data_IF_704185917604
#
_entry.id   IF_704185917604
#
_cell.length_a   1.000
_cell.length_b   1.000
_cell.length_c   1.000
_cell.angle_alpha   90.00
_cell.angle_beta   90.00
_cell.angle_gamma   90.00
#
_symmetry.space_group_name_H-M   'P 1'
#
loop_
_entity.id
_entity.type
_entity.pdbx_description
1 polymer ?
#
# COMPACT_ATOMS: atom_id res chain seq x y z
N UNK A 1 -32.38 -35.58 -32.65
CA UNK A 1 -32.13 -36.72 -31.41
C UNK A 1 -32.01 -35.68 -30.03
N UNK A 2 -32.85 -36.39 -29.82
CA UNK A 2 -33.23 -35.79 -28.33
C UNK A 2 -32.83 -37.26 -27.28
N UNK A 3 -31.67 -36.47 -26.29
CA UNK A 3 -31.92 -37.69 -24.66
C UNK A 3 -31.71 -36.86 -23.46
N UNK A 4 -33.01 -37.42 -22.67
CA UNK A 4 -33.42 -36.96 -21.11
C UNK A 4 -32.61 -37.90 -20.46
N UNK A 5 -32.10 -37.00 -19.40
CA UNK A 5 -31.35 -37.59 -17.74
C UNK A 5 -33.13 -37.70 -16.85
N UNK A 6 -32.60 -39.07 -16.62
CA UNK A 6 -33.90 -39.31 -15.57
C UNK A 6 -32.63 -39.93 -14.40
N UNK A 7 -33.52 -38.56 -13.09
CA UNK A 7 -33.15 -39.57 -11.74
C UNK A 7 -33.55 -38.27 -10.79
N UNK A 8 -34.71 -38.56 -10.38
CA UNK A 8 -35.58 -38.10 -8.86
C UNK A 8 -34.23 -38.73 -7.61
N UNK A 9 -34.86 -37.37 -6.76
CA UNK A 9 -35.11 -37.83 -5.29
C UNK A 9 -33.78 -38.57 -4.51
N UNK A 10 -32.89 -37.50 -3.64
CA UNK A 10 -32.66 -37.47 -2.19
C UNK A 10 -33.52 -38.56 -1.25
N UNK A 11 -32.38 -39.09 -0.65
CA UNK A 11 -32.87 -39.54 0.51
C UNK A 11 -31.52 -40.11 1.61
N UNK A 12 -31.54 -39.50 2.68
CA UNK A 12 -30.59 -39.75 4.10
C UNK A 12 -28.79 -39.58 3.80
N UNK A 13 -28.80 -38.52 4.51
CA UNK A 13 -27.67 -38.69 5.39
C UNK A 13 -26.91 -39.05 5.90
N UNK A 14 -25.80 -38.84 6.24
CA UNK A 14 -24.72 -38.35 7.35
C UNK A 14 -23.85 -38.63 7.18
N UNK A 15 -22.69 -37.31 7.27
CA UNK A 15 -21.41 -37.58 7.49
C UNK A 15 -21.80 -35.95 8.07
N UNK A 16 -20.57 -35.32 9.22
CA UNK A 16 -20.70 -33.94 9.83
C UNK A 16 -19.03 -33.30 9.54
N UNK A 17 -19.24 -32.56 8.73
CA UNK A 17 -18.29 -31.07 8.42
C UNK A 17 -19.02 -30.44 7.74
N UNK A 18 -19.52 -29.20 8.57
CA UNK A 18 -19.70 -28.20 8.29
C UNK A 18 -18.50 -27.08 8.41
N UNK A 19 -18.10 -26.08 7.63
CA UNK A 19 -16.93 -25.05 8.16
C UNK A 19 -17.86 -24.60 8.50
N UNK A 20 -16.83 -23.55 9.58
CA UNK A 20 -17.43 -22.17 10.46
C UNK A 20 -17.75 -20.88 9.72
N UNK A 21 -19.46 -20.88 9.63
CA UNK A 21 -19.69 -19.71 8.93
C UNK A 21 -19.31 -18.33 9.73
N UNK A 22 -18.02 -17.45 9.63
CA UNK A 22 -18.22 -16.89 10.63
C UNK A 22 -19.72 -15.48 10.69
N UNK A 23 -20.03 -15.53 11.81
CA UNK A 23 -21.22 -14.91 11.21
C UNK A 23 -20.91 -13.08 11.53
N UNK A 24 -21.32 -12.54 10.03
CA UNK A 24 -21.16 -11.33 9.84
C UNK A 24 -21.75 -10.40 11.43
N UNK A 25 -22.58 -11.10 12.40
CA UNK A 25 -23.13 -11.02 13.12
C UNK A 25 -22.26 -10.63 14.48
N UNK A 26 -21.29 -11.44 14.73
CA UNK A 26 -20.47 -11.44 15.94
C UNK A 26 -19.44 -10.28 15.42
N UNK A 27 -18.88 -10.40 14.16
CA UNK A 27 -18.06 -9.25 13.49
C UNK A 27 -18.39 -8.10 14.02
N UNK A 28 -19.70 -7.69 13.69
CA UNK A 28 -20.50 -6.37 13.97
C UNK A 28 -20.74 -6.18 15.54
N UNK A 29 -20.97 -7.10 16.42
CA UNK A 29 -20.79 -6.78 17.59
C UNK A 29 -19.62 -6.47 17.95
N UNK A 30 -18.38 -7.33 17.85
CA UNK A 30 -16.75 -6.93 18.33
C UNK A 30 -16.35 -5.62 17.68
N UNK A 31 -17.18 -4.61 16.87
CA UNK A 31 -16.65 -3.92 16.47
C UNK A 31 -17.74 -2.76 17.06
N UNK A 32 -18.54 -3.06 17.33
CA UNK A 32 -19.55 -2.00 18.25
C UNK A 32 -19.00 -2.35 19.48
N UNK A 33 -18.73 -3.00 19.88
CA UNK A 33 -18.36 -2.95 21.55
C UNK A 33 -16.59 -2.45 21.75
N UNK A 34 -16.20 -2.28 20.17
CA UNK A 34 -14.57 -1.06 20.52
C UNK A 34 -14.92 -0.28 19.78
N UNK A 35 -16.22 0.66 19.46
CA UNK A 35 -16.10 2.04 19.19
C UNK A 35 -16.07 2.38 20.42
N UNK A 36 -14.80 3.55 20.51
CA UNK A 36 -14.36 3.97 21.20
C UNK A 36 -14.79 4.55 22.35
N UNK A 37 -14.20 3.95 23.22
CA UNK A 37 -15.23 4.88 24.78
C UNK A 37 -13.84 6.33 25.24
N UNK A 38 -13.74 6.84 24.26
CA UNK A 38 -12.85 8.25 24.26
C UNK A 38 -14.05 9.40 23.90
N UNK A 39 -14.30 9.88 24.92
CA UNK A 39 -15.51 10.95 24.84
C UNK A 39 -14.81 12.19 23.78
N UNK A 40 -16.08 12.97 22.52
CA UNK A 40 -15.43 13.78 22.07
C UNK A 40 -14.42 14.71 22.57
N UNK A 41 -14.77 15.04 23.94
CA UNK A 41 -13.99 16.01 24.52
C UNK A 41 -12.34 15.31 25.07
N UNK A 42 -12.49 14.26 25.19
CA UNK A 42 -10.90 13.84 25.41
C UNK A 42 -10.27 13.31 23.99
N UNK A 43 -10.88 13.20 23.06
CA UNK A 43 -10.47 13.18 21.40
C UNK A 43 -9.67 14.64 21.02
N UNK A 44 -10.35 15.26 21.29
CA UNK A 44 -10.46 17.01 21.45
C UNK A 44 -8.94 17.32 22.31
N UNK A 45 -8.84 16.70 23.15
CA UNK A 45 -7.97 16.92 23.74
C UNK A 45 -6.62 16.63 24.02
N UNK A 46 -6.79 15.37 23.10
CA UNK A 46 -5.49 14.48 22.95
C UNK A 46 -5.15 15.33 21.49
N UNK A 47 -6.09 16.00 20.53
CA UNK A 47 -5.85 16.57 19.23
C UNK A 47 -4.97 17.69 19.41
N UNK A 48 -5.49 18.38 20.61
CA UNK A 48 -4.69 19.41 21.10
C UNK A 48 -3.56 19.31 21.59
N UNK A 49 -3.16 18.71 22.78
CA UNK A 49 -2.13 18.10 23.10
C UNK A 49 -1.04 17.51 22.38
N UNK A 50 -1.85 16.87 20.86
CA UNK A 50 -0.58 16.25 19.68
C UNK A 50 -0.17 18.03 19.06
N UNK A 51 -1.05 18.64 18.67
CA UNK A 51 -1.09 20.12 18.17
C UNK A 51 -0.13 21.04 18.72
N UNK A 52 -0.04 21.03 20.14
CA UNK A 52 1.09 21.58 20.99
C UNK A 52 2.49 21.06 20.85
N UNK A 53 2.66 19.93 21.12
CA UNK A 53 3.59 19.03 20.41
C UNK A 53 4.19 19.56 19.52
N UNK A 54 3.35 19.62 18.22
CA UNK A 54 3.86 19.72 17.16
C UNK A 54 4.68 20.86 16.80
N UNK A 55 4.35 22.12 17.42
CA UNK A 55 4.88 23.37 17.76
C UNK A 55 5.54 23.56 18.69
N UNK A 56 6.21 22.95 19.11
CA UNK A 56 7.54 22.82 20.25
C UNK A 56 8.12 22.76 18.89
N UNK A 57 9.21 23.59 18.13
CA UNK A 57 10.65 23.16 17.83
C UNK A 57 11.48 23.07 19.18
N UNK A 58 12.51 22.24 18.30
CA UNK A 58 14.00 22.38 19.33
C UNK A 58 14.13 21.43 20.51
N UNK A 59 14.35 20.18 20.59
CA UNK A 59 16.44 20.24 20.40
C UNK A 59 16.19 18.58 20.82
N UNK A 60 17.41 18.05 20.19
CA UNK A 60 18.34 16.50 19.94
C UNK A 60 18.04 16.39 21.69
N UNK A 61 18.25 14.93 21.47
CA UNK A 61 18.83 13.95 22.66
C UNK A 61 17.25 13.90 23.68
N UNK A 62 15.88 13.33 23.35
CA UNK A 62 15.11 12.52 24.64
C UNK A 62 14.55 11.33 23.53
N UNK A 63 15.11 9.75 24.56
CA UNK A 63 14.66 8.83 23.87
C UNK A 63 12.87 8.53 23.90
N UNK A 64 12.71 7.77 22.56
CA UNK A 64 12.02 7.95 22.13
C UNK A 64 10.57 7.44 22.93
N UNK A 65 9.06 7.56 22.53
CA UNK A 65 7.65 7.42 23.67
C UNK A 65 8.37 5.48 24.06
N UNK A 66 8.41 4.80 22.87
CA UNK A 66 8.61 3.81 22.94
C UNK A 66 9.59 3.13 24.80
N UNK A 67 10.96 3.66 24.53
CA UNK A 67 11.34 3.78 26.10
C UNK A 67 10.31 3.89 27.04
N UNK A 68 9.54 5.25 27.17
CA UNK A 68 9.29 5.60 28.52
C UNK A 68 7.77 4.95 28.91
N UNK A 69 7.31 4.22 28.16
CA UNK A 69 6.85 3.09 27.99
C UNK A 69 7.10 1.85 29.16
N UNK A 70 8.50 1.59 29.03
CA UNK A 70 8.93 0.32 29.89
C UNK A 70 9.65 0.92 31.16
N UNK A 71 9.61 2.29 31.27
CA UNK A 71 10.31 2.85 33.14
C UNK A 71 9.18 3.52 33.59
N UNK A 72 8.11 3.00 33.47
CA UNK A 72 7.03 3.63 34.66
C UNK A 72 6.15 2.06 35.43
N UNK A 73 7.44 1.60 36.60
CA UNK A 73 6.85 1.21 37.71
C UNK A 73 7.84 2.02 38.56
N UNK A 74 7.14 2.12 39.57
CA UNK A 74 7.95 3.00 40.98
C UNK A 74 7.29 4.59 41.12
N UNK A 75 7.09 4.97 41.79
CA UNK A 75 6.88 5.72 42.90
C UNK A 75 6.52 7.14 42.81
N UNK A 76 5.29 7.14 43.69
CA UNK A 76 4.44 8.91 44.30
C UNK A 76 5.66 9.57 44.13
N UNK A 77 4.58 10.74 44.45
CA UNK A 77 4.60 12.06 44.79
C UNK A 77 3.42 12.68 44.89
N UNK A 78 2.91 13.61 45.85
CA UNK A 78 1.36 14.31 46.12
C UNK A 78 0.79 15.43 44.85
N UNK A 79 -0.61 15.26 45.30
CA UNK A 79 -0.87 16.48 44.25
C UNK A 79 -0.52 17.68 44.18
N UNK A 80 -0.08 18.21 45.21
CA UNK A 80 -0.47 19.58 45.92
C UNK A 80 0.53 20.60 45.13
N UNK A 81 1.60 20.01 44.94
CA UNK A 81 2.92 20.60 44.58
C UNK A 81 3.28 20.92 42.67
N UNK A 82 2.34 20.42 42.38
CA UNK A 82 2.09 20.49 40.70
C UNK A 82 1.17 21.99 40.80
N UNK A 83 0.52 22.46 41.40
CA UNK A 83 -0.22 23.29 41.00
C UNK A 83 0.56 24.99 40.69
N UNK A 84 1.17 25.14 42.23
CA UNK A 84 1.87 26.06 42.35
C UNK A 84 3.19 26.41 41.07
N UNK A 85 3.69 25.77 40.39
CA UNK A 85 4.54 26.19 39.41
C UNK A 85 3.50 26.62 37.92
N UNK A 86 2.40 25.63 37.76
CA UNK A 86 1.63 26.08 36.89
C UNK A 86 0.81 27.48 36.48
N UNK A 87 0.52 28.04 37.86
CA UNK A 87 0.11 29.56 37.64
C UNK A 87 1.73 30.32 37.72
N UNK A 88 2.69 30.59 37.17
CA UNK A 88 3.56 31.15 37.66
C UNK A 88 3.99 31.26 35.92
N UNK A 89 3.53 30.16 35.40
CA UNK A 89 3.53 30.70 33.59
C UNK A 89 2.92 30.78 32.71
N UNK A 90 1.82 31.53 33.54
CA UNK A 90 0.74 31.80 32.90
C UNK A 90 0.60 33.40 32.76
N UNK A 91 1.10 33.77 33.46
CA UNK A 91 1.23 35.58 33.87
C UNK A 91 2.48 36.24 32.70
N UNK A 92 2.88 35.67 31.28
CA UNK A 92 4.23 36.24 30.80
C UNK A 92 3.69 35.87 29.09
N UNK A 93 3.06 35.70 28.81
CA UNK A 93 2.30 35.35 27.30
C UNK A 93 2.02 36.74 26.75
N UNK A 94 2.81 38.09 25.98
CA UNK A 94 1.93 38.68 24.95
C UNK A 94 0.65 38.10 24.67
N UNK A 95 0.03 38.00 24.71
CA UNK A 95 -1.79 37.90 23.98
C UNK A 95 -1.54 39.29 22.95
N UNK A 96 -1.24 39.02 21.53
CA UNK A 96 -1.41 39.39 20.40
C UNK A 96 -1.81 38.51 19.89
N UNK A 97 -2.76 37.89 19.27
CA UNK A 97 -3.41 37.24 18.29
C UNK A 97 -2.75 38.04 16.86
N UNK A 98 -2.40 37.26 15.61
CA UNK A 98 -1.90 38.24 14.61
C UNK A 98 -3.57 37.59 13.77
N UNK A 99 -3.90 39.54 13.63
CA UNK A 99 -5.16 39.81 13.33
C UNK A 99 -5.76 38.62 11.61
N UNK A 100 -6.53 38.03 11.95
CA UNK A 100 -7.21 36.92 10.69
C UNK A 100 -7.69 37.80 9.64
N UNK A 101 -6.49 38.49 8.82
CA UNK A 101 -6.29 39.11 7.63
C UNK A 101 -6.71 38.19 6.81
N UNK A 102 -7.90 38.15 6.27
CA UNK A 102 -8.39 37.76 4.83
C UNK A 102 -7.34 36.66 3.83
N UNK A 103 -7.14 35.78 4.66
CA UNK A 103 -6.66 34.68 3.85
C UNK A 103 -7.59 33.54 3.17
N UNK A 104 -8.29 33.79 2.21
CA UNK A 104 -8.75 32.96 1.66
C UNK A 104 -8.01 31.98 1.34
N UNK A 105 -8.34 30.69 1.35
CA UNK A 105 -7.84 29.57 1.29
C UNK A 105 -7.54 29.95 -0.76
N UNK A 106 -6.06 29.41 -0.37
CA UNK A 106 -5.50 29.91 -1.67
C UNK A 106 -6.37 28.78 -2.35
N UNK A 107 -6.79 28.25 -3.51
CA UNK A 107 -7.19 27.50 -4.78
C UNK A 107 -5.95 26.27 -4.69
N UNK A 108 -6.28 25.15 -4.27
CA UNK A 108 -5.34 24.38 -4.46
C UNK A 108 -4.96 23.58 -5.75
N UNK A 109 -3.68 24.46 -6.50
CA UNK A 109 -3.73 24.61 -7.76
C UNK A 109 -3.28 23.46 -8.48
N UNK A 110 -3.37 21.91 -7.41
CA UNK A 110 -3.16 21.12 -8.09
C UNK A 110 -3.96 19.32 -8.03
N UNK A 111 -5.05 19.80 -7.52
CA UNK A 111 -5.91 18.67 -6.79
C UNK A 111 -6.23 17.39 -7.56
N UNK A 112 -6.06 17.39 -9.22
CA UNK A 112 -5.60 16.67 -9.91
C UNK A 112 -4.84 15.68 -10.32
N UNK A 113 -3.54 16.42 -10.57
CA UNK A 113 -2.00 15.77 -10.32
C UNK A 113 -2.08 15.09 -8.72
N UNK A 114 -2.34 15.49 -8.11
CA UNK A 114 -2.04 14.94 -6.42
C UNK A 114 -2.88 14.10 -6.07
N UNK A 115 -4.20 13.96 -6.57
CA UNK A 115 -4.95 12.93 -6.24
C UNK A 115 -4.22 11.95 -7.82
N UNK A 116 -4.01 12.03 -8.80
CA UNK A 116 -3.62 11.05 -9.69
C UNK A 116 -2.26 10.43 -9.35
N UNK A 117 -1.36 10.99 -8.46
CA UNK A 117 -0.39 10.64 -7.76
C UNK A 117 -0.06 9.95 -6.61
N UNK A 118 -1.34 9.84 -5.54
CA UNK A 118 -2.28 8.89 -4.58
C UNK A 118 -2.48 7.57 -5.59
N UNK A 119 -3.14 8.06 -6.62
CA UNK A 119 -3.83 6.74 -7.39
C UNK A 119 -3.07 5.56 -8.27
N UNK A 120 -1.82 6.56 -8.45
CA UNK A 120 -0.83 5.87 -9.63
C UNK A 120 0.72 6.17 -8.87
N UNK A 121 0.54 6.14 -7.85
CA UNK A 121 2.27 6.03 -7.60
C UNK A 121 2.65 4.80 -7.92
N UNK A 122 4.01 4.94 -7.72
CA UNK A 122 5.29 4.19 -8.39
C UNK A 122 5.26 2.70 -8.10
N UNK A 123 4.28 2.59 -6.78
CA UNK A 123 3.90 1.36 -6.80
C UNK A 123 2.84 0.24 -7.07
N UNK A 124 1.57 1.66 -7.20
CA UNK A 124 0.37 0.98 -8.07
C UNK A 124 0.40 0.34 -9.27
N UNK A 125 1.45 1.91 -9.81
CA UNK A 125 1.48 1.77 -11.52
C UNK A 125 2.31 0.54 -11.89
N UNK A 126 3.12 -0.20 -10.91
CA UNK A 126 4.05 -1.07 -11.41
C UNK A 126 2.95 -2.23 -11.07
N UNK A 127 2.09 -2.38 -10.16
CA UNK A 127 1.23 -3.29 -9.82
C UNK A 127 0.46 -3.50 -11.34
N UNK A 128 -0.18 -2.21 -11.95
CA UNK A 128 -0.66 -1.75 -13.04
C UNK A 128 -0.56 -2.97 -14.09
N UNK A 129 1.03 -2.84 -14.24
CA UNK A 129 1.43 -2.85 -15.33
C UNK A 129 1.89 -4.80 -14.85
N UNK A 130 2.12 -5.11 -14.27
CA UNK A 130 1.89 -6.81 -13.59
C UNK A 130 0.82 -7.46 -13.41
N UNK A 131 -0.25 -6.37 -13.71
CA UNK A 131 -1.64 -7.30 -13.22
C UNK A 131 -2.58 -8.66 -14.34
N UNK A 132 -1.76 -8.48 -15.28
CA UNK A 132 -2.22 -9.53 -16.41
C UNK A 132 -1.34 -10.42 -15.16
N UNK A 133 -0.20 -10.50 -15.33
CA UNK A 133 0.45 -12.08 -15.08
C UNK A 133 0.04 -12.40 -13.27
N UNK A 134 -0.34 -11.63 -12.95
CA UNK A 134 -0.81 -11.88 -11.51
C UNK A 134 -2.03 -12.45 -11.47
N UNK A 135 -3.11 -12.18 -12.54
CA UNK A 135 -4.05 -12.86 -12.84
C UNK A 135 -3.87 -13.80 -12.90
N UNK A 136 -3.17 -13.97 -14.23
CA UNK A 136 -2.78 -15.67 -14.61
C UNK A 136 -2.19 -16.19 -13.95
N UNK A 137 -1.64 -15.73 -12.91
CA UNK A 137 -1.04 -16.89 -11.30
C UNK A 137 -2.36 -17.20 -10.80
N UNK A 138 -3.21 -16.33 -10.29
CA UNK A 138 -4.51 -16.42 -9.46
C UNK A 138 -5.43 -17.79 -10.56
N UNK A 139 -4.92 -17.55 -11.70
CA UNK A 139 -6.65 -18.34 -12.55
C UNK A 139 -5.29 -19.84 -12.42
N UNK A 140 -4.13 -19.76 -12.23
CA UNK A 140 -3.45 -21.21 -12.07
C UNK A 140 -3.77 -22.06 -10.80
N UNK A 141 -3.36 -21.00 -9.74
CA UNK A 141 -3.82 -21.65 -8.51
C UNK A 141 -5.05 -21.91 -8.24
N UNK A 142 -5.92 -21.38 -9.05
CA UNK A 142 -7.92 -21.57 -8.66
C UNK A 142 -7.81 -23.04 -9.71
N UNK A 143 -7.23 -23.93 -10.60
CA UNK A 143 -6.93 -24.42 -11.42
C UNK A 143 -6.70 -25.69 -10.48
N UNK A 144 -5.49 -25.73 -9.97
CA UNK A 144 -4.79 -27.01 -8.70
C UNK A 144 -5.50 -27.41 -8.29
N UNK A 145 -6.42 -28.50 -8.28
CA UNK A 145 -6.29 -29.77 -7.17
C UNK A 145 -5.93 -29.37 -5.87
N UNK A 146 -6.35 -29.63 -4.84
CA UNK A 146 -5.52 -30.33 -3.60
C UNK A 146 -4.48 -30.80 -3.57
N UNK A 147 -4.81 -32.13 -4.38
CA UNK A 147 -3.67 -33.24 -4.82
C UNK A 147 -2.71 -33.08 -5.21
N UNK A 148 -2.70 -32.25 -6.39
CA UNK A 148 -2.05 -31.68 -7.16
C UNK A 148 -0.75 -30.98 -6.63
N UNK A 149 -0.95 -30.06 -5.63
CA UNK A 149 -0.47 -29.37 -4.72
C UNK A 149 0.57 -30.13 -3.92
N UNK A 150 0.18 -31.38 -3.41
CA UNK A 150 0.72 -32.41 -2.71
C UNK A 150 1.21 -33.28 -4.00
N UNK A 151 1.35 -33.60 -4.93
CA UNK A 151 1.87 -34.39 -5.76
C UNK A 151 3.23 -33.63 -6.76
N UNK A 152 2.84 -32.27 -6.25
CA UNK A 152 4.02 -31.39 -6.98
C UNK A 152 5.29 -31.34 -5.93
N UNK A 153 4.82 -31.25 -4.76
CA UNK A 153 5.98 -31.15 -3.53
C UNK A 153 6.97 -32.48 -3.90
N UNK A 154 6.22 -33.54 -4.54
CA UNK A 154 6.82 -34.62 -4.40
C UNK A 154 7.91 -34.70 -6.09
N UNK A 155 7.49 -33.86 -7.12
CA UNK A 155 7.89 -34.06 -7.97
C UNK A 155 8.72 -32.71 -8.46
N UNK A 156 10.23 -32.43 -8.49
CA UNK A 156 10.82 -31.26 -8.78
C UNK A 156 10.83 -30.67 -9.87
N UNK A 157 9.93 -30.54 -10.93
CA UNK A 157 9.69 -30.10 -11.63
C UNK A 157 8.90 -28.46 -11.10
N UNK A 158 9.24 -27.51 -11.22
CA UNK A 158 8.70 -26.50 -11.68
C UNK A 158 7.23 -26.52 -12.11
N UNK A 159 6.46 -26.11 -11.53
CA UNK A 159 5.23 -26.69 -11.58
C UNK A 159 4.82 -24.74 -12.27
N UNK A 160 3.94 -25.27 -13.30
CA UNK A 160 3.57 -23.46 -14.44
C UNK A 160 3.11 -22.71 -13.15
N UNK A 161 2.64 -22.93 -12.06
CA UNK A 161 2.02 -21.77 -11.41
C UNK A 161 3.30 -21.14 -10.73
N UNK A 162 4.33 -21.47 -10.06
CA UNK A 162 5.84 -21.26 -9.72
C UNK A 162 6.11 -20.59 -10.66
N UNK A 163 6.31 -21.03 -12.27
CA UNK A 163 6.59 -20.28 -12.75
C UNK A 163 6.14 -18.87 -13.40
N UNK A 164 4.93 -18.75 -13.22
CA UNK A 164 4.01 -17.33 -13.29
C UNK A 164 4.37 -16.88 -11.97
N UNK A 165 4.73 -17.56 -10.73
CA UNK A 165 5.02 -16.48 -9.46
C UNK A 165 6.04 -15.73 -9.76
N UNK A 166 7.66 -16.61 -9.92
CA UNK A 166 8.96 -16.45 -10.52
C UNK A 166 8.65 -15.04 -11.77
N UNK A 167 7.54 -15.15 -12.53
CA UNK A 167 7.54 -14.06 -13.13
C UNK A 167 6.89 -12.93 -12.98
N UNK A 168 6.14 -13.28 -12.06
CA UNK A 168 5.57 -11.39 -11.34
C UNK A 168 6.31 -11.77 -10.83
N UNK A 169 7.37 -11.94 -9.90
CA UNK A 169 8.17 -11.25 -9.01
C UNK A 169 9.19 -10.87 -10.10
N UNK A 170 9.75 -10.86 -10.64
CA UNK A 170 10.47 -10.67 -11.66
C UNK A 170 9.76 -9.57 -12.51
N UNK A 171 8.72 -9.32 -13.01
CA UNK A 171 8.13 -8.17 -13.39
C UNK A 171 8.05 -7.19 -12.59
N UNK A 172 7.53 -7.22 -11.19
CA UNK A 172 7.55 -6.56 -10.27
C UNK A 172 8.89 -5.66 -9.89
N UNK A 173 10.01 -6.02 -9.82
CA UNK A 173 11.60 -5.78 -9.44
C UNK A 173 12.13 -4.91 -10.61
N UNK A 174 12.12 -5.84 -12.16
CA UNK A 174 12.35 -4.82 -13.01
C UNK A 174 11.56 -3.64 -13.46
N UNK A 175 10.18 -3.86 -13.11
CA UNK A 175 8.95 -2.33 -13.51
C UNK A 175 10.00 -1.61 -12.63
N UNK A 176 10.36 -1.93 -10.89
CA UNK A 176 10.68 -0.91 -10.56
C UNK A 176 11.49 -0.24 -10.82
N UNK A 177 12.91 -0.96 -11.40
CA UNK A 177 13.75 -0.24 -11.94
C UNK A 177 13.87 0.56 -13.42
N UNK A 178 12.57 0.23 -14.13
CA UNK A 178 12.53 0.91 -14.63
C UNK A 178 11.60 2.21 -14.69
N UNK A 179 10.58 2.54 -13.74
CA UNK A 179 9.82 3.34 -12.92
C UNK A 179 11.31 4.55 -12.66
N UNK A 180 12.14 3.76 -11.84
CA UNK A 180 13.27 4.73 -11.73
C UNK A 180 14.08 5.11 -12.58
N UNK A 181 14.17 4.67 -13.41
CA UNK A 181 15.00 5.01 -14.62
C UNK A 181 14.18 6.35 -15.04
N UNK A 182 13.05 6.57 -15.37
CA UNK A 182 12.00 7.50 -16.00
C UNK A 182 12.16 8.53 -15.27
N UNK A 183 12.56 8.29 -13.46
CA UNK A 183 12.27 9.87 -12.40
C UNK A 183 10.73 9.99 -12.60
N UNK A 184 9.80 8.75 -12.23
CA UNK A 184 8.62 8.92 -12.15
C UNK A 184 8.06 9.66 -11.16
N UNK A 185 8.71 9.72 -9.92
CA UNK A 185 8.29 10.23 -8.89
C UNK A 185 8.16 11.77 -8.73
N UNK A 186 9.29 12.69 -9.81
CA UNK A 186 9.28 13.47 -9.70
C UNK A 186 8.64 14.19 -10.98
N UNK A 187 7.26 13.63 -12.15
CA UNK A 187 6.89 13.99 -13.20
C UNK A 187 5.76 14.86 -12.06
N UNK A 188 6.06 16.23 -13.31
CA UNK A 188 4.76 17.33 -12.89
C UNK A 188 3.54 17.21 -13.38
N UNK A 189 3.29 16.65 -14.43
CA UNK A 189 2.20 16.40 -15.10
C UNK A 189 1.50 15.01 -15.27
N UNK A 190 0.25 14.70 -15.35
CA UNK A 190 -0.39 13.82 -15.43
C UNK A 190 0.06 12.55 -16.82
N UNK A 191 0.10 13.72 -17.69
CA UNK A 191 0.45 13.43 -19.29
C UNK A 191 2.03 12.96 -19.01
N UNK A 192 3.05 13.33 -18.49
CA UNK A 192 4.12 12.63 -18.35
C UNK A 192 4.39 11.39 -17.88
N UNK A 193 3.50 11.35 -16.51
CA UNK A 193 3.04 9.99 -15.99
C UNK A 193 2.36 8.64 -16.83
N UNK A 194 1.44 9.22 -17.52
CA UNK A 194 0.67 8.49 -17.88
C UNK A 194 1.52 7.75 -19.43
N UNK A 195 2.54 8.59 -19.97
CA UNK A 195 3.44 8.81 -21.12
C UNK A 195 4.25 7.62 -20.58
N UNK A 196 4.89 8.02 -19.07
CA UNK A 196 6.22 6.88 -18.77
C UNK A 196 5.77 5.59 -18.52
N UNK A 197 4.69 5.43 -18.00
CA UNK A 197 3.58 4.28 -17.06
C UNK A 197 3.92 3.15 -18.79
N UNK A 198 3.20 3.91 -19.92
CA UNK A 198 3.02 2.97 -21.41
C UNK A 198 4.27 2.77 -21.81
N UNK A 199 4.56 3.83 -21.77
CA UNK A 199 6.32 3.12 -22.24
C UNK A 199 7.10 1.82 -21.60
N UNK A 200 7.22 1.87 -20.62
CA UNK A 200 7.51 1.19 -19.14
C UNK A 200 6.73 0.20 -20.07
N UNK A 201 5.36 -0.05 -19.97
CA UNK A 201 5.25 -1.13 -19.92
C UNK A 201 4.98 -1.99 -21.19
N UNK A 202 4.97 -1.25 -22.36
CA UNK A 202 5.32 -1.45 -24.03
C UNK A 202 6.34 -2.65 -24.14
N UNK A 203 7.74 -1.83 -23.36
CA UNK A 203 8.91 -2.02 -23.95
C UNK A 203 8.83 -3.27 -22.93
N UNK A 204 8.38 -3.44 -21.78
CA UNK A 204 8.44 -4.72 -20.74
C UNK A 204 7.53 -6.03 -21.73
N UNK A 205 6.21 -5.89 -22.17
CA UNK A 205 5.50 -6.63 -23.05
C UNK A 205 5.86 -7.36 -24.13
N UNK A 206 6.53 -6.36 -24.91
CA UNK A 206 7.23 -6.39 -26.38
C UNK A 206 8.59 -7.66 -26.13
N UNK A 207 9.27 -7.53 -24.36
CA UNK A 207 10.27 -7.81 -24.78
C UNK A 207 10.22 -9.68 -23.55
N UNK A 208 9.32 -9.87 -22.84
CA UNK A 208 9.29 -10.88 -21.94
C UNK A 208 7.76 -11.73 -22.01
N UNK A 209 7.27 -11.92 -22.45
CA UNK A 209 6.26 -13.38 -22.25
C UNK A 209 6.36 -14.23 -21.10
N UNK A 210 7.35 -14.80 -20.85
CA UNK A 210 7.93 -16.04 -19.64
C UNK A 210 9.00 -15.72 -19.13
N UNK A 211 9.30 -15.91 -18.02
CA UNK A 211 10.38 -15.94 -17.26
C UNK A 211 11.58 -16.27 -17.62
N UNK A 212 11.71 -17.32 -18.46
CA UNK A 212 12.76 -17.95 -19.53
C UNK A 212 13.50 -16.28 -20.51
N UNK A 213 12.30 -16.21 -20.71
CA UNK A 213 12.94 -14.99 -21.77
C UNK A 213 13.81 -14.06 -20.78
N UNK A 214 13.43 -13.85 -19.26
CA UNK A 214 13.77 -12.59 -18.26
C UNK A 214 15.24 -13.08 -17.92
N UNK A 215 15.20 -14.14 -17.95
CA UNK A 215 16.69 -15.26 -17.34
C UNK A 215 17.44 -15.15 -18.54
N UNK A 216 17.20 -15.06 -19.67
CA UNK A 216 18.22 -14.62 -20.89
C UNK A 216 18.50 -13.37 -21.22
N UNK A 217 20.34 -13.34 -21.04
CA UNK A 217 20.92 -12.30 -20.64
C UNK A 217 21.18 -11.54 -22.11
N UNK A 218 20.45 -12.08 -23.10
CA UNK A 218 20.73 -11.67 -24.35
C UNK A 218 19.58 -10.36 -24.81
N UNK A 219 18.07 -11.19 -23.98
CA UNK A 219 17.05 -10.86 -23.99
C UNK A 219 16.91 -9.29 -23.22
N UNK A 220 17.44 -9.44 -21.99
CA UNK A 220 17.93 -8.59 -20.86
C UNK A 220 17.96 -7.14 -21.33
N UNK A 221 19.67 -7.77 -21.65
CA UNK A 221 20.67 -7.11 -22.88
C UNK A 221 19.87 -6.04 -23.54
N UNK A 222 18.67 -6.55 -24.51
CA UNK A 222 17.98 -5.62 -25.56
C UNK A 222 17.02 -4.94 -24.81
N UNK A 223 16.31 -5.46 -24.06
CA UNK A 223 15.00 -4.73 -23.17
C UNK A 223 15.76 -3.67 -22.24
N UNK A 224 17.03 -3.47 -21.84
CA UNK A 224 17.40 -2.23 -21.40
C UNK A 224 18.29 -1.40 -22.19
N UNK A 225 18.66 -1.72 -23.13
CA UNK A 225 18.72 -0.90 -24.25
C UNK A 225 17.73 0.28 -25.08
N UNK A 226 16.51 -0.61 -25.25
CA UNK A 226 15.57 -0.02 -25.78
C UNK A 226 14.70 0.44 -24.78
N UNK A 227 14.80 0.33 -23.32
CA UNK A 227 14.53 1.09 -22.27
C UNK A 227 14.88 2.36 -22.23
N UNK A 228 16.60 2.37 -22.12
CA UNK A 228 17.19 3.24 -22.35
C UNK A 228 17.03 4.52 -23.69
N UNK A 229 16.51 3.77 -24.69
CA UNK A 229 16.10 4.75 -25.98
C UNK A 229 15.01 5.23 -25.82
N UNK A 230 13.68 4.47 -25.04
CA UNK A 230 12.81 4.98 -24.77
C UNK A 230 12.41 5.95 -23.50
N UNK A 231 13.67 6.31 -22.82
CA UNK A 231 13.65 7.28 -21.44
C UNK A 231 14.18 8.57 -22.39
N UNK A 232 15.30 8.06 -23.35
CA UNK A 232 15.99 9.69 -24.30
C UNK A 232 14.60 10.18 -25.08
N UNK A 233 14.23 9.36 -25.67
CA UNK A 233 13.15 10.00 -26.41
C UNK A 233 11.80 10.32 -25.54
N UNK A 234 11.67 10.11 -24.21
CA UNK A 234 10.70 10.96 -23.28
C UNK A 234 11.27 11.90 -22.50
N UNK A 235 12.29 12.30 -22.68
CA UNK A 235 13.11 12.85 -22.19
C UNK A 235 13.61 14.43 -23.18
N UNK A 236 13.35 14.12 -24.16
CA UNK A 236 13.55 14.73 -25.29
C UNK A 236 12.48 15.47 -25.73
N UNK A 237 11.11 14.95 -25.15
CA UNK A 237 9.93 15.32 -25.35
C UNK A 237 9.34 15.82 -24.54
N UNK A 238 9.80 15.88 -22.91
CA UNK A 238 9.15 16.48 -21.95
C UNK A 238 10.18 17.73 -21.12
N UNK A 239 11.20 17.88 -21.83
CA UNK A 239 12.42 18.70 -21.25
C UNK A 239 12.95 18.18 -19.69
N UNK A 240 13.02 16.97 -19.80
CA UNK A 240 13.69 16.66 -18.31
C UNK A 240 15.14 15.92 -18.71
#
# INVERSE_FOLDING_TARGET
MAWYWPFGANEKASDSSQPQIFNRKELNNYLSEKESQLSNREFKELLRRQSEQANVKVDTNQPGFLERLQQKQDDSLSPEEKKAELDKIISQSPLNPPSAENQQPKPYSNYQLDKYRRENDSRESILINCSEIQNSFYKCLAKQSSWDRIASIGRLQADDCTALADFFVACTDIQKKAFSLFDYEVLETIDEMQAARKSIDRVWTTSFENIDQVRDKRIFSEYTKTLRKEREIFHEKYGK
#
